data_IF_869973962129
#
_entry.id   IF_869973962129
#
_cell.length_a   1.000
_cell.length_b   1.000
_cell.length_c   1.000
_cell.angle_alpha   90.00
_cell.angle_beta   90.00
_cell.angle_gamma   90.00
#
_symmetry.space_group_name_H-M   'P 1'
#
loop_
_entity.id
_entity.type
_entity.pdbx_description
1 polymer ?
#
# COMPACT_ATOMS: atom_id res chain seq x y z
N UNK A 1 -27.36 -12.81 45.48
CA UNK A 1 -27.18 -11.63 45.29
C UNK A 1 -26.09 -11.78 44.24
N UNK A 2 -26.22 -11.27 43.24
CA UNK A 2 -24.92 -11.40 42.24
C UNK A 2 -24.56 -10.17 42.03
N UNK A 3 -22.96 -9.96 42.16
CA UNK A 3 -21.89 -9.15 42.00
C UNK A 3 -22.29 -8.96 40.54
N UNK A 4 -22.78 -7.26 39.71
CA UNK A 4 -22.40 -7.87 38.27
C UNK A 4 -21.47 -7.14 38.02
N UNK A 5 -20.34 -7.52 37.15
CA UNK A 5 -18.97 -6.98 36.84
C UNK A 5 -19.32 -5.67 35.82
N UNK A 6 -18.82 -4.59 36.67
CA UNK A 6 -18.70 -3.40 35.60
C UNK A 6 -17.76 -3.07 34.38
N UNK A 7 -16.65 -4.31 34.13
CA UNK A 7 -15.67 -4.30 33.37
C UNK A 7 -15.91 -4.95 31.63
N UNK A 8 -16.59 -4.90 31.08
CA UNK A 8 -16.74 -4.70 29.86
C UNK A 8 -17.10 -2.85 29.02
N UNK A 9 -16.58 -2.61 28.64
CA UNK A 9 -16.18 -1.60 27.59
C UNK A 9 -15.78 -2.17 26.56
N UNK A 10 -16.91 -2.06 25.59
CA UNK A 10 -16.49 -3.39 24.59
C UNK A 10 -15.85 -2.42 23.39
N UNK A 11 -14.29 -2.93 23.35
CA UNK A 11 -13.43 -2.24 22.70
C UNK A 11 -13.17 -2.22 21.62
N UNK A 12 -14.23 -3.65 20.82
CA UNK A 12 -14.06 -4.37 19.29
C UNK A 12 -15.10 -3.28 19.06
N UNK A 13 -15.07 -1.86 19.09
CA UNK A 13 -16.29 -1.12 18.43
C UNK A 13 -15.08 0.13 17.89
N UNK A 14 -13.84 -0.29 17.42
CA UNK A 14 -12.84 0.53 16.70
C UNK A 14 -13.18 0.31 14.83
N UNK A 15 -14.25 1.09 14.96
CA UNK A 15 -14.89 1.60 13.13
C UNK A 15 -14.11 0.86 12.27
N UNK A 16 -14.40 -0.16 11.70
CA UNK A 16 -13.15 -0.51 10.91
C UNK A 16 -13.47 1.10 9.25
N UNK A 17 -12.62 1.52 9.04
CA UNK A 17 -12.70 2.67 7.96
C UNK A 17 -13.11 1.52 6.69
N UNK A 18 -13.61 1.98 5.95
CA UNK A 18 -14.01 1.45 4.36
C UNK A 18 -13.10 1.05 3.60
N UNK A 19 -12.56 -0.26 3.48
CA UNK A 19 -11.39 -0.27 2.81
C UNK A 19 -11.88 -1.53 1.59
N UNK A 20 -10.83 -1.59 0.50
CA UNK A 20 -11.11 -2.57 -0.21
C UNK A 20 -9.93 -3.10 -0.73
N UNK A 21 -9.17 -4.20 -0.14
CA UNK A 21 -8.13 -4.62 -0.80
C UNK A 21 -7.58 -5.13 -2.23
N UNK A 22 -8.42 -6.01 -2.62
CA UNK A 22 -8.70 -5.87 -4.35
C UNK A 22 -8.11 -5.08 -4.94
N UNK A 23 -9.29 -4.00 -4.55
CA UNK A 23 -9.05 -2.23 -5.66
C UNK A 23 -7.32 -2.19 -4.93
N UNK A 24 -7.18 -2.09 -4.29
CA UNK A 24 -4.98 -1.29 -4.07
C UNK A 24 -4.82 -2.45 -4.71
N UNK A 25 -4.80 -4.01 -4.85
CA UNK A 25 -4.29 -4.92 -5.97
C UNK A 25 -4.29 -4.46 -7.20
N UNK A 26 -5.43 -4.45 -7.56
CA UNK A 26 -5.66 -4.31 -8.60
C UNK A 26 -5.14 -2.89 -9.62
N UNK A 27 -5.00 -1.51 -8.26
CA UNK A 27 -4.37 -0.32 -8.72
C UNK A 27 -2.70 -0.28 -8.80
N UNK A 28 -2.15 -1.09 -7.63
CA UNK A 28 -1.04 -1.69 -7.91
C UNK A 28 -0.10 -2.63 -9.16
N UNK A 29 -1.12 -3.55 -9.49
CA UNK A 29 -1.00 -4.45 -10.65
C UNK A 29 -1.60 -3.99 -12.00
N UNK A 30 -2.09 -2.71 -11.77
CA UNK A 30 -1.95 -1.56 -13.62
C UNK A 30 -1.01 -1.30 -13.59
N UNK A 31 -0.51 -0.25 -12.29
CA UNK A 31 0.72 0.36 -12.54
C UNK A 31 2.12 -0.41 -12.58
N UNK A 32 2.27 -2.03 -12.69
CA UNK A 32 3.43 -2.19 -12.71
C UNK A 32 3.17 -3.33 -14.50
N UNK A 33 1.94 -3.06 -15.00
CA UNK A 33 1.63 -4.00 -16.05
C UNK A 33 1.73 -2.86 -17.63
N UNK A 34 1.29 -1.96 -16.85
CA UNK A 34 1.26 -0.68 -17.91
C UNK A 34 1.73 1.09 -17.21
N UNK A 35 3.10 0.91 -16.74
CA UNK A 35 3.62 2.18 -16.19
C UNK A 35 3.38 3.12 -16.39
N UNK A 36 3.71 3.49 -18.59
CA UNK A 36 3.70 4.56 -19.06
C UNK A 36 2.97 5.14 -19.25
N UNK A 37 1.44 4.86 -18.90
CA UNK A 37 0.14 5.06 -19.44
C UNK A 37 -0.52 5.31 -17.78
N UNK A 38 -0.42 4.12 -17.01
CA UNK A 38 -1.32 4.37 -15.91
C UNK A 38 -0.48 5.14 -14.60
N UNK A 39 0.57 5.17 -14.51
CA UNK A 39 1.30 5.89 -13.49
C UNK A 39 0.73 7.41 -13.67
N UNK A 40 1.36 8.22 -14.45
CA UNK A 40 0.91 9.75 -14.78
C UNK A 40 -0.50 10.20 -13.87
N UNK A 41 -1.59 8.96 -14.57
CA UNK A 41 -3.26 9.09 -13.89
C UNK A 41 -2.90 8.76 -12.33
N UNK A 42 -2.18 7.76 -11.64
CA UNK A 42 -2.37 7.30 -10.46
C UNK A 42 -1.89 8.49 -9.66
N UNK A 43 -0.49 9.19 -9.78
CA UNK A 43 0.08 9.58 -9.11
C UNK A 43 -0.14 11.11 -9.09
N UNK A 44 -1.38 11.42 -10.10
CA UNK A 44 -1.92 12.85 -9.81
C UNK A 44 -3.52 12.36 -9.04
N UNK A 45 -4.05 11.39 -9.16
CA UNK A 45 -4.95 11.12 -8.22
C UNK A 45 -4.79 10.24 -6.38
N UNK A 46 -3.95 9.94 -6.31
CA UNK A 46 -3.34 8.91 -5.04
C UNK A 46 -2.07 9.45 -4.27
N UNK A 47 -2.63 9.65 -3.15
CA UNK A 47 -1.29 9.43 -2.37
C UNK A 47 -1.05 8.14 -1.49
N UNK A 48 0.38 8.17 -1.28
CA UNK A 48 0.89 6.11 -0.73
C UNK A 48 -0.76 6.33 0.65
N UNK A 49 -0.51 6.96 1.52
CA UNK A 49 -1.51 7.18 2.72
C UNK A 49 -3.18 6.41 2.35
N UNK A 50 -3.52 6.72 1.32
CA UNK A 50 -5.12 5.81 0.92
C UNK A 50 -5.14 4.93 0.79
N UNK A 51 -3.90 4.14 0.50
CA UNK A 51 -3.94 2.48 0.60
C UNK A 51 -4.23 1.62 2.18
N UNK A 52 -4.92 1.72 2.20
CA UNK A 52 -5.35 0.86 3.68
C UNK A 52 -4.17 -0.01 4.48
N UNK A 53 -3.50 -1.05 3.55
CA UNK A 53 -2.59 -1.91 3.95
C UNK A 53 -0.87 -1.25 3.49
N UNK A 54 -0.17 -1.18 4.73
CA UNK A 54 1.00 -0.93 4.70
C UNK A 54 1.60 -1.07 3.92
N UNK A 55 1.98 -2.45 3.52
CA UNK A 55 2.85 -3.23 2.33
C UNK A 55 2.35 -2.28 0.95
N UNK A 56 1.08 -1.91 0.77
CA UNK A 56 0.62 -1.38 -0.24
C UNK A 56 1.29 0.19 -0.36
N UNK A 57 1.43 0.97 0.65
CA UNK A 57 1.51 1.84 0.91
C UNK A 57 3.00 2.33 0.42
N UNK A 58 4.13 0.96 0.85
CA UNK A 58 5.50 1.01 0.84
C UNK A 58 5.57 1.04 -1.10
N UNK A 59 4.73 0.21 -1.62
CA UNK A 59 4.97 0.07 -3.04
C UNK A 59 4.86 1.28 -3.87
N UNK A 60 3.74 1.61 -3.12
CA UNK A 60 3.14 2.67 -4.20
C UNK A 60 3.77 4.13 -4.30
N UNK A 61 4.62 4.27 -2.77
CA UNK A 61 5.55 5.57 -2.64
C UNK A 61 6.47 5.21 -2.95
N UNK A 62 7.53 3.94 -3.65
CA UNK A 62 8.14 3.19 -4.22
C UNK A 62 8.22 3.82 -5.77
N UNK A 63 6.81 3.13 -6.66
CA UNK A 63 6.21 3.66 -7.95
C UNK A 63 6.50 5.16 -8.17
N UNK A 64 5.76 5.88 -6.61
CA UNK A 64 5.70 7.63 -7.29
C UNK A 64 7.56 7.90 -6.99
N UNK A 65 8.11 7.63 -6.44
CA UNK A 65 9.37 7.74 -6.41
C UNK A 65 10.63 7.29 -7.68
N UNK A 66 10.14 6.48 -8.20
CA UNK A 66 10.68 6.32 -9.76
C UNK A 66 10.45 7.04 -10.60
N UNK A 67 8.69 7.46 -10.58
CA UNK A 67 8.49 8.05 -11.43
C UNK A 67 8.58 9.60 -11.70
N UNK A 68 9.17 10.01 -10.20
CA UNK A 68 9.66 11.36 -10.07
C UNK A 68 10.55 12.01 -10.07
N UNK A 69 11.45 10.75 -10.26
CA UNK A 69 13.14 10.47 -10.60
C UNK A 69 13.14 10.20 -12.55
N UNK A 70 12.07 10.25 -13.01
CA UNK A 70 12.04 9.81 -14.16
C UNK A 70 12.90 8.27 -14.72
N UNK A 71 12.68 8.00 -13.70
CA UNK A 71 13.13 6.21 -13.45
C UNK A 71 12.20 5.57 -13.99
N UNK A 72 12.56 3.88 -14.63
CA UNK A 72 11.75 3.03 -15.06
C UNK A 72 11.10 2.53 -13.83
N UNK A 73 9.70 2.17 -13.51
CA UNK A 73 8.97 2.02 -12.84
C UNK A 73 8.10 0.52 -12.67
N UNK A 74 8.81 -0.16 -13.60
CA UNK A 74 8.30 -1.66 -14.02
C UNK A 74 8.75 -2.36 -12.70
N UNK A 75 8.48 -3.64 -12.73
CA UNK A 75 8.94 -4.84 -11.07
C UNK A 75 10.06 -4.89 -11.18
N UNK A 76 10.75 -5.00 -11.68
CA UNK A 76 12.56 -5.23 -11.53
C UNK A 76 13.15 -3.84 -11.22
N UNK A 77 12.64 -2.49 -11.43
CA UNK A 77 13.48 -1.64 -11.21
C UNK A 77 12.78 -1.47 -9.72
N UNK A 78 11.03 -1.56 -9.57
CA UNK A 78 10.45 -1.88 -8.29
C UNK A 78 11.36 -2.48 -7.15
N UNK A 79 11.56 -3.95 -7.55
CA UNK A 79 12.31 -4.62 -6.33
C UNK A 79 13.59 -4.21 -5.99
N UNK A 80 14.32 -3.92 -7.16
CA UNK A 80 15.87 -3.32 -7.11
C UNK A 80 15.72 -1.79 -5.81
N UNK A 81 14.98 -1.05 -6.11
CA UNK A 81 14.70 0.04 -5.37
C UNK A 81 13.98 -0.38 -4.19
N UNK A 82 13.68 -1.10 -3.85
CA UNK A 82 12.92 -1.35 -2.40
C UNK A 82 14.02 -2.19 -1.56
N UNK A 83 14.48 -3.33 -2.40
CA UNK A 83 15.93 -3.43 -1.73
C UNK A 83 17.12 -2.94 -1.42
N UNK A 84 17.40 -2.04 -2.37
CA UNK A 84 18.28 -0.71 -1.73
C UNK A 84 18.10 0.29 -0.57
N UNK A 85 16.64 0.15 -0.26
CA UNK A 85 16.05 0.68 0.54
C UNK A 85 15.76 0.10 1.52
N UNK A 86 16.04 -1.75 2.22
CA UNK A 86 15.79 -2.36 2.91
C UNK A 86 14.42 -2.50 3.04
N UNK A 87 13.16 -2.31 2.59
CA UNK A 87 12.09 -1.84 2.25
C UNK A 87 11.24 -3.18 2.01
N UNK A 88 12.75 -4.36 1.02
CA UNK A 88 12.02 -5.73 0.55
C UNK A 88 10.58 -6.31 1.45
N UNK A 89 11.06 -6.62 2.87
CA UNK A 89 10.50 -7.61 3.75
C UNK A 89 9.10 -6.71 3.62
N UNK A 90 9.17 -5.47 4.07
CA UNK A 90 7.80 -4.39 4.52
C UNK A 90 6.87 -4.44 2.44
N UNK A 91 7.50 -4.79 1.96
CA UNK A 91 6.65 -4.84 0.92
C UNK A 91 6.13 -5.92 0.42
N UNK A 92 6.04 -7.43 1.02
CA UNK A 92 5.82 -8.59 1.19
C UNK A 92 7.00 -9.41 0.53
N UNK A 93 8.29 -9.41 0.67
CA UNK A 93 9.25 -10.13 0.18
C UNK A 93 9.56 -10.05 -1.32
N UNK A 94 10.41 -11.12 -1.13
CA UNK A 94 10.39 -11.65 -2.56
C UNK A 94 10.12 -12.96 -2.96
N UNK A 95 9.96 -13.19 -4.40
CA UNK A 95 9.07 -14.51 -4.43
C UNK A 95 10.26 -15.50 -4.92
#
# INVERSE_FOLDING_TARGET
MRRTDASQVDRDQVRELPKNIEAEQVVLGSAILEPEGTIPILVEKLLPEYFYQRRHRVIFRTIRELFDRGEPSDIVSLANRLEERGEMERAGGRM
#
